data_IF_630933266215
#
_entry.id   IF_630933266215
#
_cell.length_a   1.000
_cell.length_b   1.000
_cell.length_c   1.000
_cell.angle_alpha   90.00
_cell.angle_beta   90.00
_cell.angle_gamma   90.00
#
_symmetry.space_group_name_H-M   'P 1'
#
loop_
_entity.id
_entity.type
_entity.pdbx_description
1 polymer ?
#
# COMPACT_ATOMS: atom_id res chain seq x y z
N UNK A 1 -8.79 -11.68 -9.74
CA UNK A 1 -9.92 -10.94 -9.40
C UNK A 1 -9.67 -9.28 -8.73
N UNK A 2 -9.64 -7.81 -9.34
CA UNK A 2 -9.30 -6.91 -8.78
C UNK A 2 -9.97 -6.17 -7.55
N UNK A 3 -10.67 -6.11 -7.75
CA UNK A 3 -11.89 -5.75 -6.48
C UNK A 3 -11.82 -6.55 -5.39
N UNK A 4 -11.45 -7.55 -5.60
CA UNK A 4 -11.50 -8.27 -4.41
C UNK A 4 -10.19 -8.21 -3.58
N UNK A 5 -8.89 -8.10 -4.51
CA UNK A 5 -7.49 -8.35 -3.54
C UNK A 5 -7.77 -6.52 -3.14
N UNK A 6 -8.11 -5.09 -3.39
CA UNK A 6 -8.27 -4.28 -3.28
C UNK A 6 -8.98 -4.37 -1.72
N UNK A 7 -10.08 -4.95 -1.59
CA UNK A 7 -11.11 -5.01 -0.33
C UNK A 7 -10.19 -5.95 0.29
N UNK A 8 -9.55 -7.23 0.12
CA UNK A 8 -8.56 -8.18 0.94
C UNK A 8 -7.24 -7.11 1.44
N UNK A 9 -7.14 -6.64 0.90
CA UNK A 9 -5.45 -5.75 1.05
C UNK A 9 -6.08 -4.42 1.91
N UNK A 10 -7.44 -3.68 1.92
CA UNK A 10 -7.78 -3.01 2.66
C UNK A 10 -7.49 -3.78 4.53
N UNK A 11 -8.59 -4.99 4.21
CA UNK A 11 -9.25 -5.18 5.69
C UNK A 11 -7.98 -5.85 6.01
N UNK A 12 -6.91 -6.70 5.51
CA UNK A 12 -5.62 -6.96 5.89
C UNK A 12 -4.75 -5.80 6.95
N UNK A 13 -4.54 -4.70 6.33
CA UNK A 13 -4.25 -3.35 6.80
C UNK A 13 -5.05 -2.55 8.23
N UNK A 14 -6.45 -3.06 7.85
CA UNK A 14 -7.34 -2.42 8.79
C UNK A 14 -7.56 -3.36 9.77
N UNK A 15 -7.53 -4.25 9.72
CA UNK A 15 -7.65 -5.59 11.25
C UNK A 15 -6.02 -5.05 12.61
N UNK A 16 -5.29 -4.89 11.35
CA UNK A 16 -3.88 -4.46 11.97
C UNK A 16 -4.17 -3.08 13.19
N UNK A 17 -4.81 -2.11 12.49
CA UNK A 17 -4.74 -0.85 12.89
C UNK A 17 -5.71 -0.64 14.29
N UNK A 18 -6.59 -1.33 13.82
CA UNK A 18 -7.98 -1.52 14.57
C UNK A 18 -7.66 -2.43 16.16
N UNK A 19 -6.53 -3.35 16.01
CA UNK A 19 -5.92 -3.59 17.50
C UNK A 19 -5.45 -2.41 18.03
N UNK A 20 -4.83 -1.59 17.30
CA UNK A 20 -4.54 -0.29 18.26
C UNK A 20 -5.30 -0.12 18.87
N UNK A 21 -6.40 -0.26 19.19
CA UNK A 21 -7.61 0.52 19.80
C UNK A 21 -7.99 2.09 19.90
N UNK A 22 -7.10 2.86 19.38
CA UNK A 22 -7.22 4.21 18.95
C UNK A 22 -8.68 4.67 17.55
N UNK A 23 -9.29 4.67 17.96
CA UNK A 23 -10.63 5.06 17.15
C UNK A 23 -10.36 6.25 16.37
N UNK A 24 -9.63 7.50 16.55
CA UNK A 24 -9.12 8.54 16.10
C UNK A 24 -8.38 8.01 15.31
N UNK A 25 -7.25 7.39 15.42
CA UNK A 25 -6.06 7.36 14.66
C UNK A 25 -6.99 6.71 13.48
N UNK A 26 -7.80 5.25 13.58
CA UNK A 26 -8.15 4.46 12.50
C UNK A 26 -9.12 5.23 11.83
N UNK A 27 -9.86 6.78 12.37
CA UNK A 27 -10.49 7.43 11.07
C UNK A 27 -9.48 8.20 10.23
N UNK A 28 -8.44 8.64 10.64
CA UNK A 28 -7.63 9.62 9.86
C UNK A 28 -6.95 8.55 9.33
N UNK A 29 -6.53 7.35 9.95
CA UNK A 29 -5.97 6.52 8.71
C UNK A 29 -7.23 6.05 7.18
N UNK A 30 -8.15 5.92 7.73
CA UNK A 30 -9.40 5.54 6.60
C UNK A 30 -8.95 6.81 5.50
N UNK A 31 -8.73 8.25 5.78
CA UNK A 31 -9.27 9.17 5.07
C UNK A 31 -7.77 9.63 3.84
N UNK A 32 -6.78 8.93 4.78
CA UNK A 32 -5.54 8.91 3.89
C UNK A 32 -5.62 8.02 2.64
N UNK A 33 -5.81 6.72 3.37
CA UNK A 33 -6.28 5.54 2.65
C UNK A 33 -6.73 5.73 1.55
N UNK A 34 -7.93 6.55 1.26
CA UNK A 34 -9.15 6.48 0.33
C UNK A 34 -8.30 7.45 -0.51
N UNK A 35 -7.28 8.51 -0.08
CA UNK A 35 -6.86 9.31 -0.87
C UNK A 35 -5.75 9.05 -1.88
N UNK A 36 -5.10 7.95 -0.94
CA UNK A 36 -4.22 7.50 -1.77
C UNK A 36 -4.56 5.92 -2.62
N UNK A 37 -5.71 5.37 -2.62
CA UNK A 37 -5.98 4.44 -3.30
C UNK A 37 -5.89 4.61 -4.52
N UNK A 38 -6.61 5.55 -5.73
CA UNK A 38 -6.73 6.15 -6.71
C UNK A 38 -5.28 6.20 -7.41
N UNK A 39 -4.00 6.48 -6.65
CA UNK A 39 -2.51 6.08 -7.15
C UNK A 39 -2.53 4.69 -7.44
N UNK A 40 -2.26 4.44 -6.09
CA UNK A 40 -2.28 3.06 -6.09
C UNK A 40 -2.61 1.90 -7.12
N UNK A 41 -4.11 2.08 -7.61
CA UNK A 41 -4.50 1.97 -8.81
C UNK A 41 -4.13 1.72 -10.08
N UNK A 42 -3.31 2.74 -10.36
CA UNK A 42 -2.61 2.88 -11.49
C UNK A 42 -1.29 2.64 -11.41
N UNK A 43 -0.66 2.61 -9.81
CA UNK A 43 0.60 1.97 -9.92
C UNK A 43 0.31 0.30 -10.10
N UNK A 44 -0.46 -0.44 -9.29
CA UNK A 44 -0.52 -1.89 -9.35
C UNK A 44 -0.81 -2.40 -10.88
N UNK A 45 -0.91 -1.80 -11.64
CA UNK A 45 -1.20 -2.11 -13.50
C UNK A 45 0.57 -2.01 -13.63
N UNK A 46 1.70 -1.86 -12.98
CA UNK A 46 2.80 -2.25 -13.36
C UNK A 46 3.25 -3.72 -13.37
N UNK A 47 3.78 -4.07 -14.05
CA UNK A 47 4.22 -5.54 -14.30
C UNK A 47 4.95 -6.07 -12.95
N UNK A 48 4.98 -7.14 -12.59
CA UNK A 48 6.20 -7.50 -12.18
C UNK A 48 6.49 -7.42 -10.14
N UNK A 49 5.40 -6.91 -10.01
CA UNK A 49 5.31 -6.55 -8.46
C UNK A 49 4.63 -6.79 -7.18
N UNK A 50 3.57 -8.14 -7.37
CA UNK A 50 3.03 -9.10 -7.09
C UNK A 50 4.01 -9.74 -5.60
N UNK A 51 4.75 -10.21 -6.45
CA UNK A 51 6.01 -10.94 -5.30
C UNK A 51 6.25 -10.72 -4.01
N UNK A 52 6.69 -9.10 -4.80
CA UNK A 52 7.49 -8.17 -3.52
C UNK A 52 6.79 -7.73 -2.61
N UNK A 53 4.95 -7.14 -3.18
CA UNK A 53 3.85 -6.83 -1.88
C UNK A 53 3.08 -7.89 -0.97
N UNK A 54 4.03 -9.35 -1.52
CA UNK A 54 3.12 -10.58 -0.50
C UNK A 54 4.04 -10.94 0.01
N UNK A 55 5.43 -10.90 -0.22
CA UNK A 55 7.09 -10.48 0.79
C UNK A 55 6.61 -9.81 1.98
N UNK A 56 6.12 -8.70 1.78
CA UNK A 56 6.39 -7.52 2.56
C UNK A 56 4.80 -7.66 3.63
N UNK A 57 3.71 -7.98 3.06
CA UNK A 57 2.70 -8.88 3.77
C UNK A 57 2.64 -10.07 4.85
N UNK A 58 3.82 -10.91 4.19
CA UNK A 58 4.45 -11.59 5.08
C UNK A 58 5.44 -11.61 6.01
N UNK A 59 6.31 -10.85 6.20
CA UNK A 59 7.25 -9.88 6.86
C UNK A 59 5.94 -8.82 8.10
N UNK A 60 5.06 -8.56 7.44
CA UNK A 60 4.09 -7.89 8.36
C UNK A 60 3.44 -8.81 9.22
N UNK A 61 3.03 -9.58 8.87
CA UNK A 61 2.01 -10.84 9.50
C UNK A 61 3.19 -11.77 10.30
N UNK A 62 4.65 -11.96 10.32
CA UNK A 62 5.36 -12.81 10.91
C UNK A 62 5.66 -11.40 12.29
N UNK A 63 5.97 -10.27 12.09
CA UNK A 63 5.77 -9.58 13.01
C UNK A 63 4.51 -9.75 14.58
N UNK A 64 3.57 -9.45 13.42
CA UNK A 64 2.43 -9.61 14.35
C UNK A 64 2.24 -11.11 14.87
N UNK A 65 2.84 -11.59 14.91
CA UNK A 65 2.79 -13.41 15.20
C UNK A 65 3.79 -13.36 15.88
N UNK A 66 4.56 -12.59 16.34
CA UNK A 66 6.09 -12.80 17.39
C UNK A 66 5.82 -11.52 18.21
N UNK A 67 4.22 -10.90 18.03
CA UNK A 67 4.14 -9.81 18.90
C UNK A 67 5.16 -8.74 19.16
N UNK A 68 6.32 -8.36 18.14
CA UNK A 68 7.07 -7.75 17.70
C UNK A 68 6.61 -6.24 17.41
N UNK A 69 6.33 -5.44 18.17
CA UNK A 69 5.34 -4.02 17.71
C UNK A 69 7.06 -3.10 17.00
N UNK A 70 7.98 -3.42 17.25
CA UNK A 70 9.06 -2.60 16.78
C UNK A 70 9.46 -3.01 15.08
N UNK A 71 9.82 -4.75 15.23
CA UNK A 71 9.26 -5.20 13.62
C UNK A 71 8.62 -4.65 12.92
N UNK A 72 7.05 -4.95 13.49
CA UNK A 72 5.97 -4.49 12.62
C UNK A 72 6.01 -3.08 12.56
N UNK A 73 5.85 -2.12 13.65
CA UNK A 73 6.10 -0.82 12.23
C UNK A 73 7.24 -0.32 11.79
N UNK A 74 8.67 -1.13 11.66
CA UNK A 74 9.27 -1.32 10.62
C UNK A 74 9.26 -1.75 9.05
N UNK A 75 8.62 -2.91 9.58
CA UNK A 75 7.25 -3.52 7.95
C UNK A 75 6.48 -2.63 7.63
N UNK A 76 5.73 -2.25 8.41
CA UNK A 76 4.69 -1.19 7.70
C UNK A 76 5.54 0.08 7.28
N UNK A 77 6.21 0.73 7.73
CA UNK A 77 7.09 1.87 7.01
C UNK A 77 7.89 1.55 6.04
N UNK A 78 7.88 0.26 5.98
CA UNK A 78 8.65 0.02 4.89
C UNK A 78 7.62 -0.20 3.25
N UNK A 79 6.94 -1.04 3.67
CA UNK A 79 6.15 -1.58 2.58
C UNK A 79 5.16 -0.56 2.01
N UNK A 80 5.13 1.30 3.46
CA UNK A 80 4.36 2.35 2.52
C UNK A 80 5.16 3.21 2.12
N UNK A 81 6.52 3.13 2.36
CA UNK A 81 7.60 3.69 1.67
C UNK A 81 7.92 3.15 0.41
N UNK A 82 7.90 1.99 0.08
CA UNK A 82 7.98 0.79 -1.37
C UNK A 82 6.57 1.48 -2.16
N UNK A 83 5.48 1.26 -1.42
CA UNK A 83 4.37 1.95 -2.68
C UNK A 83 4.42 3.25 -2.93
N UNK A 84 4.84 4.56 -2.21
CA UNK A 84 5.25 5.84 -2.14
C UNK A 84 6.37 5.97 -3.45
N UNK A 85 7.36 5.05 -2.99
CA UNK A 85 7.85 5.42 -4.40
C UNK A 85 8.29 4.52 -5.71
N UNK A 86 7.31 3.90 -5.42
CA UNK A 86 6.52 3.01 -6.91
C UNK A 86 5.64 4.22 -7.86
N UNK A 87 4.53 4.60 -6.62
CA UNK A 87 3.68 5.42 -7.36
C UNK A 87 4.51 7.06 -7.79
N UNK A 88 5.62 7.27 -6.95
CA UNK A 88 6.47 8.20 -7.29
C UNK A 88 6.76 8.04 -9.19
N UNK A 89 7.70 6.99 -9.55
CA UNK A 89 8.53 6.36 -10.06
C UNK A 89 7.24 6.51 -11.85
N UNK A 90 6.31 5.84 -11.31
CA UNK A 90 4.94 5.81 -11.99
C UNK A 90 4.44 7.49 -12.76
N UNK A 91 4.40 8.19 -12.00
CA UNK A 91 4.05 9.94 -12.25
C UNK A 91 4.89 10.46 -12.73
N UNK A 92 6.54 10.23 -12.34
CA UNK A 92 7.17 11.02 -13.20
C UNK A 92 7.30 10.10 -14.22
N UNK A 93 7.28 9.06 -14.76
CA UNK A 93 7.10 8.15 -15.83
C UNK A 93 6.41 8.55 -16.97
N UNK A 94 4.80 9.12 -16.12
CA UNK A 94 3.51 9.38 -17.02
C UNK A 94 3.89 10.61 -17.39
N UNK A 95 4.76 11.79 -16.94
CA UNK A 95 4.87 13.43 -17.20
C UNK A 95 6.40 13.60 -18.14
N UNK A 96 6.83 12.27 -18.67
CA UNK A 96 8.00 11.86 -19.27
C UNK A 96 7.43 11.38 -20.90
N UNK A 97 6.28 11.02 -20.71
CA UNK A 97 5.59 10.70 -22.00
C UNK A 97 5.63 11.88 -22.84
N UNK A 98 6.20 12.37 -24.02
CA UNK A 98 5.56 12.80 -25.03
C UNK A 98 4.13 12.72 -25.45
N UNK A 99 3.59 13.86 -25.49
CA UNK A 99 2.48 13.77 -26.02
C UNK A 99 2.65 13.74 -27.43
N UNK A 100 2.51 12.82 -27.63
CA UNK A 100 2.34 11.97 -29.07
C UNK A 100 1.31 12.59 -29.81
N UNK A 101 1.20 13.21 -30.62
CA UNK A 101 0.26 13.56 -32.07
C UNK A 101 -1.11 13.22 -31.68
N UNK A 102 -1.44 14.01 -30.93
CA UNK A 102 -3.20 14.49 -31.24
C UNK A 102 -3.58 14.57 -32.42
N UNK A 103 -3.58 14.25 -33.43
CA UNK A 103 -4.25 14.66 -34.72
C UNK A 103 -5.84 14.10 -34.87
#
# INVERSE_FOLDING_TARGET
DYPRFLEANRRFHFTIYEAAGSRYLINMIAGLWDLAERYRYRYMFLKDRADVIQGEHRAILAACQAHDAAALRQAISAHMNHTLEGVRAYLIAEQDLPESEAD
#
